data_IF_745326556015
#
_entry.id   IF_745326556015
#
_cell.length_a   1.000
_cell.length_b   1.000
_cell.length_c   1.000
_cell.angle_alpha   90.00
_cell.angle_beta   90.00
_cell.angle_gamma   90.00
#
_symmetry.space_group_name_H-M   'P 1'
#
loop_
_entity.id
_entity.type
_entity.pdbx_description
1 polymer ?
#
# COMPACT_ATOMS: atom_id res chain seq x y z
N UNK A 1 3.45 -82.77 -14.65
CA UNK A 1 4.17 -82.27 -15.79
C UNK A 1 4.60 -81.16 -15.62
N UNK A 2 5.65 -80.24 -15.39
CA UNK A 2 6.02 -78.81 -15.11
C UNK A 2 5.30 -78.16 -14.14
N UNK A 3 5.73 -76.85 -13.41
CA UNK A 3 7.13 -76.50 -12.94
C UNK A 3 6.73 -74.70 -12.15
N UNK A 4 6.87 -75.11 -10.63
CA UNK A 4 7.67 -73.28 -10.00
C UNK A 4 6.75 -72.37 -10.45
N UNK A 5 6.89 -71.55 -8.84
CA UNK A 5 6.56 -69.70 -8.95
C UNK A 5 5.41 -69.32 -8.35
N UNK A 6 5.02 -68.44 -7.99
CA UNK A 6 5.54 -67.52 -7.07
C UNK A 6 5.27 -66.04 -6.99
N UNK A 7 4.44 -65.50 -6.82
CA UNK A 7 4.24 -64.17 -6.42
C UNK A 7 3.71 -62.79 -7.76
N UNK A 8 2.66 -61.80 -7.03
CA UNK A 8 2.25 -60.87 -7.27
C UNK A 8 1.35 -60.71 -8.67
N UNK A 9 -0.09 -60.23 -9.04
CA UNK A 9 -0.69 -59.06 -9.12
C UNK A 9 -1.48 -58.68 -8.39
N UNK A 10 -1.84 -57.96 -7.56
CA UNK A 10 -2.61 -57.62 -6.04
C UNK A 10 -3.57 -56.25 -7.53
N UNK A 11 -5.26 -56.82 -7.52
CA UNK A 11 -6.25 -55.53 -7.75
C UNK A 11 -7.46 -56.12 -6.97
N UNK A 12 -7.05 -55.48 -6.26
CA UNK A 12 -8.28 -55.14 -5.12
C UNK A 12 -8.85 -54.12 -5.27
N UNK A 13 -10.05 -54.17 -6.10
CA UNK A 13 -11.17 -53.41 -6.40
C UNK A 13 -12.16 -53.36 -5.35
N UNK A 14 -11.76 -52.21 -3.99
CA UNK A 14 -12.38 -51.60 -3.06
C UNK A 14 -13.11 -50.71 -3.40
N UNK A 15 -14.43 -51.11 -3.62
CA UNK A 15 -15.81 -50.04 -3.20
C UNK A 15 -15.81 -49.77 -2.24
N UNK A 16 -15.04 -48.58 -1.62
CA UNK A 16 -15.76 -48.18 -0.68
C UNK A 16 -16.27 -46.95 -0.84
N UNK A 17 -17.85 -47.22 -0.99
CA UNK A 17 -18.74 -45.60 -0.79
C UNK A 17 -18.55 -45.13 1.20
N UNK A 18 -17.57 -44.34 1.03
CA UNK A 18 -17.06 -43.53 1.86
C UNK A 18 -17.17 -42.14 1.66
N UNK A 19 -17.87 -41.28 1.25
CA UNK A 19 -17.95 -40.15 1.05
C UNK A 19 -19.88 -38.98 1.27
N UNK A 20 -20.48 -39.03 2.59
CA UNK A 20 -21.23 -38.48 2.60
C UNK A 20 -20.45 -36.64 2.56
N UNK A 21 -21.03 -36.28 1.15
CA UNK A 21 -20.72 -34.82 1.60
C UNK A 21 -21.61 -34.16 2.66
N UNK A 22 -20.89 -33.93 3.85
CA UNK A 22 -21.37 -33.34 4.62
C UNK A 22 -21.48 -31.92 4.19
N UNK A 23 -22.13 -31.22 3.38
CA UNK A 23 -22.37 -30.06 3.30
C UNK A 23 -22.45 -28.72 4.68
N UNK A 24 -20.97 -28.44 4.39
CA UNK A 24 -21.09 -27.41 5.96
C UNK A 24 -21.71 -25.91 5.82
N UNK A 25 -23.21 -26.53 6.18
CA UNK A 25 -24.26 -25.12 6.47
C UNK A 25 -23.85 -24.20 7.26
N UNK A 26 -23.40 -23.55 7.07
CA UNK A 26 -22.61 -22.53 8.05
C UNK A 26 -23.91 -21.47 8.37
N UNK A 27 -24.79 -21.71 9.50
CA UNK A 27 -25.37 -20.73 10.07
C UNK A 27 -25.26 -19.42 9.94
N UNK A 28 -25.49 -18.56 8.88
CA UNK A 28 -25.79 -16.79 8.84
C UNK A 28 -26.65 -16.65 9.71
N UNK A 29 -26.28 -16.44 10.99
CA UNK A 29 -27.23 -16.28 11.98
C UNK A 29 -26.22 -15.95 13.46
N UNK A 30 -26.60 -14.99 14.37
CA UNK A 30 -25.43 -15.29 15.60
C UNK A 30 -26.64 -16.25 16.82
N UNK A 31 -25.89 -17.49 17.30
CA UNK A 31 -26.88 -18.41 17.81
C UNK A 31 -26.39 -18.09 19.35
N UNK A 32 -27.65 -17.29 19.77
CA UNK A 32 -27.59 -17.37 20.88
C UNK A 32 -27.34 -18.64 21.74
N UNK A 33 -26.51 -19.34 22.50
CA UNK A 33 -26.70 -19.98 23.70
C UNK A 33 -27.32 -19.16 25.03
N UNK A 34 -28.50 -19.50 25.46
CA UNK A 34 -29.02 -18.92 26.89
C UNK A 34 -28.72 -19.45 27.98
N UNK A 35 -27.10 -19.15 28.56
CA UNK A 35 -27.02 -20.16 29.90
C UNK A 35 -28.13 -20.05 31.15
N UNK A 36 -29.10 -20.78 31.83
CA UNK A 36 -29.81 -20.29 32.61
C UNK A 36 -28.68 -20.31 33.92
N UNK A 37 -29.57 -19.20 34.48
CA UNK A 37 -28.68 -18.83 35.83
C UNK A 37 -30.16 -19.42 37.06
N UNK A 38 -30.20 -19.89 38.36
CA UNK A 38 -30.87 -19.89 39.43
C UNK A 38 -30.85 -18.50 40.05
N UNK A 39 -31.92 -18.32 40.73
CA UNK A 39 -32.34 -16.98 41.32
C UNK A 39 -31.88 -16.82 42.91
N UNK A 40 -30.64 -16.21 43.39
CA UNK A 40 -31.10 -15.77 44.85
C UNK A 40 -30.48 -14.45 45.00
N UNK A 41 -31.53 -13.42 45.30
CA UNK A 41 -30.93 -12.23 46.27
C UNK A 41 -30.53 -11.15 45.09
N UNK A 42 -30.14 -9.54 45.13
CA UNK A 42 -30.18 -8.95 44.76
C UNK A 42 -29.17 -8.31 44.05
N UNK A 43 -28.58 -9.17 43.67
CA UNK A 43 -27.23 -9.13 43.04
C UNK A 43 -27.11 -9.21 41.84
N UNK A 44 -27.16 -8.45 41.17
CA UNK A 44 -27.28 -8.82 39.29
C UNK A 44 -25.48 -9.35 39.17
N UNK A 45 -25.23 -10.18 38.90
CA UNK A 45 -24.23 -11.19 37.49
C UNK A 45 -24.59 -11.38 36.47
N UNK A 46 -24.29 -11.02 35.50
CA UNK A 46 -24.47 -11.53 33.84
C UNK A 46 -23.47 -12.82 34.14
N UNK A 47 -23.37 -13.61 34.13
CA UNK A 47 -22.29 -14.52 34.01
C UNK A 47 -22.56 -15.23 32.49
N UNK A 48 -21.19 -14.29 31.55
CA UNK A 48 -21.11 -14.90 30.07
C UNK A 48 -22.10 -14.71 29.17
N UNK A 49 -22.17 -13.79 28.37
CA UNK A 49 -21.99 -13.73 26.87
C UNK A 49 -20.96 -13.78 26.20
N UNK A 50 -21.00 -15.10 25.73
CA UNK A 50 -19.93 -15.87 24.41
C UNK A 50 -20.28 -15.60 23.09
N UNK A 51 -19.80 -14.26 22.14
CA UNK A 51 -20.18 -13.93 21.13
C UNK A 51 -19.11 -14.24 20.41
N UNK A 52 -19.00 -15.03 19.51
CA UNK A 52 -18.01 -14.95 18.11
C UNK A 52 -18.00 -16.34 17.36
N UNK A 53 -17.59 -15.96 16.58
CA UNK A 53 -17.91 -17.30 15.34
C UNK A 53 -16.06 -18.42 14.98
N UNK A 54 -17.11 -19.20 14.20
CA UNK A 54 -16.38 -20.16 13.73
C UNK A 54 -15.32 -21.15 14.44
N UNK A 55 -15.38 -21.27 15.72
CA UNK A 55 -14.23 -22.71 16.52
C UNK A 55 -14.94 -24.14 16.10
N UNK A 56 -13.70 -25.02 15.84
CA UNK A 56 -13.70 -26.28 15.74
C UNK A 56 -14.14 -26.37 16.69
N UNK A 57 -14.92 -27.60 17.02
CA UNK A 57 -15.49 -28.29 18.30
C UNK A 57 -14.30 -28.89 19.12
N UNK A 58 -13.33 -29.33 18.45
CA UNK A 58 -11.67 -29.75 19.22
C UNK A 58 -11.07 -28.75 19.84
N UNK A 59 -11.59 -27.08 19.62
CA UNK A 59 -10.69 -25.99 20.00
C UNK A 59 -12.05 -25.47 21.39
N UNK A 60 -12.69 -26.18 21.67
CA UNK A 60 -14.01 -26.03 22.76
C UNK A 60 -13.92 -26.61 23.79
N UNK A 61 -12.92 -27.96 23.45
CA UNK A 61 -12.70 -29.12 24.39
C UNK A 61 -11.16 -28.95 25.29
N UNK A 62 -10.65 -27.78 24.65
CA UNK A 62 -8.96 -27.68 25.20
C UNK A 62 -9.31 -27.29 27.05
N UNK A 63 -8.79 -27.40 27.43
CA UNK A 63 -8.41 -27.04 29.72
C UNK A 63 -8.37 -25.36 29.80
N UNK A 64 -7.79 -24.87 28.76
CA UNK A 64 -7.46 -23.74 28.89
C UNK A 64 -8.70 -22.51 29.07
N UNK A 65 -9.67 -23.01 28.20
CA UNK A 65 -10.95 -21.91 27.88
C UNK A 65 -11.60 -22.01 28.87
N UNK A 66 -12.10 -23.46 29.44
CA UNK A 66 -13.18 -23.73 30.55
C UNK A 66 -12.59 -22.98 31.94
N UNK A 67 -10.92 -23.10 32.44
CA UNK A 67 -10.49 -21.74 33.29
C UNK A 67 -10.82 -20.46 32.65
N UNK A 68 -10.75 -19.77 31.24
CA UNK A 68 -11.16 -18.61 31.06
C UNK A 68 -12.49 -18.16 31.29
N UNK A 69 -13.09 -19.40 30.69
CA UNK A 69 -14.78 -18.51 31.12
C UNK A 69 -15.09 -18.80 32.41
N UNK A 70 -14.93 -19.55 33.54
CA UNK A 70 -14.93 -19.36 34.78
C UNK A 70 -14.31 -18.23 35.37
N UNK A 71 -13.08 -17.50 34.83
CA UNK A 71 -12.53 -16.67 35.78
C UNK A 71 -13.54 -15.44 35.47
N UNK A 72 -14.70 -15.32 35.20
CA UNK A 72 -15.32 -14.16 35.26
C UNK A 72 -14.97 -13.11 33.80
N UNK A 73 -14.20 -13.30 33.16
CA UNK A 73 -14.10 -12.43 32.35
C UNK A 73 -15.03 -12.68 31.01
N UNK A 74 -15.06 -11.62 30.59
CA UNK A 74 -15.99 -11.29 28.98
C UNK A 74 -15.22 -11.39 28.00
N UNK A 75 -14.62 -12.20 27.42
CA UNK A 75 -14.23 -12.05 25.86
C UNK A 75 -15.38 -11.11 25.07
N UNK A 76 -14.56 -9.92 25.45
CA UNK A 76 -15.01 -8.88 24.22
C UNK A 76 -14.38 -9.26 23.15
N UNK A 77 -15.13 -9.89 22.01
CA UNK A 77 -13.97 -9.94 20.48
C UNK A 77 -14.71 -8.33 20.00
N UNK A 78 -13.98 -7.81 19.97
CA UNK A 78 -13.91 -6.29 19.21
C UNK A 78 -13.87 -6.80 18.12
N UNK A 79 -14.49 -6.99 17.07
CA UNK A 79 -15.78 -7.34 16.06
C UNK A 79 -13.90 -7.03 14.77
N UNK A 80 -13.21 -6.22 15.48
CA UNK A 80 -11.89 -6.15 14.26
C UNK A 80 -10.64 -5.67 15.36
N UNK A 81 -9.62 -6.22 14.50
CA UNK A 81 -8.59 -5.77 15.38
C UNK A 81 -7.71 -5.14 15.02
N UNK A 82 -6.91 -4.03 14.91
CA UNK A 82 -6.08 -3.14 14.28
C UNK A 82 -5.38 -3.80 13.82
N UNK A 83 -4.43 -3.39 12.44
CA UNK A 83 -3.48 -4.42 11.82
C UNK A 83 -2.36 -3.80 12.50
N UNK A 84 -1.65 -4.78 12.43
CA UNK A 84 0.30 -4.81 13.02
C UNK A 84 1.05 -4.62 12.05
N UNK A 85 1.86 -3.34 12.39
CA UNK A 85 3.20 -3.21 11.06
C UNK A 85 4.36 -2.76 12.08
N UNK A 86 5.34 -3.67 11.52
CA UNK A 86 6.77 -3.50 12.24
C UNK A 86 7.97 -3.63 11.20
N UNK A 87 7.39 -2.97 10.30
CA UNK A 87 8.71 -2.11 9.85
C UNK A 87 9.69 -1.23 10.53
N UNK A 88 10.80 -1.42 10.54
CA UNK A 88 12.15 -0.40 10.83
C UNK A 88 12.55 -0.02 9.69
N UNK A 89 12.58 -0.11 8.32
CA UNK A 89 12.83 0.42 7.55
C UNK A 89 12.27 1.08 6.70
N UNK A 90 13.14 2.18 5.77
CA UNK A 90 12.39 2.85 5.06
C UNK A 90 11.90 2.30 3.59
N UNK A 91 11.02 2.17 2.73
CA UNK A 91 10.42 1.50 1.87
C UNK A 91 10.16 2.45 0.47
N UNK A 92 10.67 1.92 -0.75
CA UNK A 92 10.01 2.76 -1.58
C UNK A 92 8.87 2.67 -2.18
N UNK A 93 8.26 3.77 -2.69
CA UNK A 93 6.73 3.97 -3.08
C UNK A 93 6.90 3.12 -4.54
N UNK A 94 8.04 2.49 -5.44
CA UNK A 94 8.01 2.38 -6.63
C UNK A 94 9.28 2.60 -6.45
N UNK A 95 10.15 1.03 -7.80
CA UNK A 95 11.44 1.02 -7.94
C UNK A 95 11.73 1.93 -9.15
N UNK A 96 10.24 2.48 -9.89
CA UNK A 96 11.19 3.05 -11.01
C UNK A 96 9.94 4.31 -11.43
N UNK A 97 9.66 5.11 -9.86
CA UNK A 97 9.02 6.26 -10.28
C UNK A 97 9.77 7.53 -10.92
N UNK A 98 9.38 8.19 -12.46
CA UNK A 98 10.02 8.84 -13.32
C UNK A 98 9.74 10.37 -13.07
N UNK A 99 10.92 11.56 -13.09
CA UNK A 99 10.93 12.43 -13.23
C UNK A 99 9.64 13.27 -14.01
N UNK A 100 9.54 12.48 -15.74
CA UNK A 100 7.74 13.06 -15.94
C UNK A 100 6.96 12.11 -15.53
N UNK A 101 5.95 13.15 -14.84
CA UNK A 101 5.16 12.05 -14.10
C UNK A 101 4.04 12.00 -15.18
N UNK A 102 3.89 12.25 -16.59
CA UNK A 102 3.49 11.90 -17.73
C UNK A 102 3.55 10.08 -18.15
N UNK A 103 5.02 10.17 -17.93
CA UNK A 103 6.19 9.01 -18.44
C UNK A 103 5.58 7.96 -17.43
N UNK A 104 5.43 7.99 -16.43
CA UNK A 104 5.12 7.22 -15.05
C UNK A 104 4.11 7.58 -14.04
N UNK A 105 2.60 6.66 -14.42
CA UNK A 105 1.38 6.78 -14.04
C UNK A 105 1.27 6.45 -12.89
N UNK A 106 2.27 6.67 -11.66
CA UNK A 106 2.25 6.29 -10.32
C UNK A 106 2.35 5.03 -9.74
N UNK A 107 2.62 4.74 -8.80
CA UNK A 107 2.68 3.50 -8.14
C UNK A 107 1.37 3.48 -7.88
N UNK A 108 0.80 1.52 -7.53
CA UNK A 108 -0.59 1.57 -7.02
C UNK A 108 -0.47 1.10 -5.82
N UNK A 109 -1.17 1.12 -4.70
CA UNK A 109 -0.89 1.27 -3.65
C UNK A 109 -0.65 -0.56 -3.29
N UNK A 110 -1.07 -1.30 -3.67
CA UNK A 110 -1.18 -2.83 -4.13
C UNK A 110 0.47 -2.86 -4.10
N UNK A 111 0.99 -2.08 -5.36
CA UNK A 111 2.15 -2.17 -5.61
C UNK A 111 3.63 -1.61 -4.62
N UNK A 112 3.18 -0.62 -3.70
CA UNK A 112 3.70 0.09 -2.37
C UNK A 112 3.50 -0.86 -1.55
N UNK A 113 2.63 -1.71 -1.00
CA UNK A 113 2.55 -2.65 0.38
C UNK A 113 3.44 -3.93 -0.23
N UNK A 114 3.35 -4.49 -1.70
CA UNK A 114 4.15 -5.56 -2.20
C UNK A 114 5.82 -5.30 -1.42
N UNK A 115 6.03 -4.00 -1.47
CA UNK A 115 7.73 -3.96 -1.07
C UNK A 115 8.11 -4.35 0.88
N UNK A 116 6.61 -4.12 1.58
CA UNK A 116 6.62 -4.36 2.53
C UNK A 116 5.88 -5.44 2.91
N UNK A 117 5.75 -6.77 2.21
CA UNK A 117 4.79 -7.45 2.30
C UNK A 117 4.99 -8.92 3.85
N UNK A 118 6.08 -8.29 4.21
CA UNK A 118 6.29 -9.03 5.58
C UNK A 118 6.39 -8.43 7.04
N UNK A 119 6.21 -7.42 6.51
CA UNK A 119 6.28 -5.98 7.52
C UNK A 119 4.80 -5.90 8.15
N UNK A 120 3.87 -6.02 7.74
CA UNK A 120 2.46 -5.87 7.85
C UNK A 120 1.91 -7.46 8.39
N UNK A 121 0.82 -7.30 8.86
CA UNK A 121 0.18 -8.18 9.26
C UNK A 121 -1.44 -7.58 9.90
N UNK A 122 -2.52 -8.33 9.91
CA UNK A 122 -3.95 -8.90 10.52
C UNK A 122 -3.93 -9.90 11.12
N UNK A 123 -4.62 -10.19 12.40
CA UNK A 123 -5.35 -11.10 12.70
C UNK A 123 -6.78 -11.59 12.33
N UNK A 124 -6.95 -10.80 11.57
CA UNK A 124 -8.91 -11.04 11.47
C UNK A 124 -8.89 -11.59 10.12
N UNK A 125 -9.18 -12.36 9.61
CA UNK A 125 -10.07 -13.19 8.52
C UNK A 125 -10.27 -12.40 6.95
N UNK A 126 -9.69 -12.31 6.33
CA UNK A 126 -9.28 -11.71 4.90
C UNK A 126 -9.78 -10.11 4.55
N UNK A 127 -8.60 -9.71 5.67
CA UNK A 127 -8.67 -8.56 6.02
C UNK A 127 -8.54 -7.52 4.71
N UNK A 128 -8.60 -6.71 4.33
CA UNK A 128 -8.00 -5.88 3.01
C UNK A 128 -7.34 -4.63 3.68
N UNK A 129 -6.20 -4.34 2.76
CA UNK A 129 -5.28 -3.59 3.55
C UNK A 129 -5.03 -2.52 2.20
N UNK A 130 -4.65 -1.39 3.00
CA UNK A 130 -4.18 0.11 2.58
C UNK A 130 -3.53 0.99 3.20
N UNK A 131 -3.49 2.27 3.41
CA UNK A 131 -2.18 3.38 3.68
C UNK A 131 -3.45 4.63 4.36
N UNK A 132 -2.89 4.51 5.92
CA UNK A 132 -3.94 6.30 6.00
C UNK A 132 -2.48 6.83 5.99
N UNK A 133 -2.07 8.22 5.16
CA UNK A 133 -0.91 8.79 4.84
C UNK A 133 -0.91 9.99 6.09
N UNK A 134 -0.56 9.85 7.01
CA UNK A 134 -0.01 10.55 8.06
C UNK A 134 0.71 11.94 8.32
N UNK A 135 1.69 11.91 7.12
CA UNK A 135 2.23 12.94 6.67
C UNK A 135 3.36 13.05 4.53
N UNK A 136 2.94 14.29 4.60
CA UNK A 136 4.25 13.95 3.40
C UNK A 136 4.53 15.26 3.08
N UNK A 137 5.75 15.37 2.73
CA UNK A 137 6.81 16.22 2.20
C UNK A 137 6.76 16.59 0.73
N UNK A 138 6.19 18.02 0.84
CA UNK A 138 6.12 18.05 -0.43
C UNK A 138 6.86 19.86 -0.46
N UNK A 139 8.48 19.30 -0.06
CA UNK A 139 9.43 20.40 -0.29
C UNK A 139 9.82 20.97 -1.65
N UNK A 140 9.74 19.96 -2.73
CA UNK A 140 10.36 20.10 -3.49
C UNK A 140 9.64 19.76 -5.03
N UNK A 141 8.09 19.71 -4.55
CA UNK A 141 7.04 18.88 -5.42
C UNK A 141 5.84 18.80 -4.86
N UNK A 142 4.59 18.24 -5.76
CA UNK A 142 4.23 17.45 -4.57
C UNK A 142 3.30 16.24 -5.28
N UNK A 143 3.27 15.97 -3.56
CA UNK A 143 2.60 14.43 -3.84
C UNK A 143 0.84 14.71 -4.07
N UNK A 144 0.78 13.54 -5.24
CA UNK A 144 -0.65 13.25 -5.89
C UNK A 144 -1.23 12.05 -5.16
N UNK A 145 -2.73 12.08 -5.53
CA UNK A 145 -3.29 10.83 -5.69
C UNK A 145 -4.11 10.40 -6.45
N UNK A 146 -4.49 9.49 -6.45
CA UNK A 146 -5.22 9.29 -7.97
C UNK A 146 -6.20 7.77 -7.64
N UNK A 147 -7.44 7.94 -7.74
CA UNK A 147 -8.86 6.74 -7.32
C UNK A 147 -9.31 6.35 -8.64
N UNK A 148 -8.73 6.88 -9.54
CA UNK A 148 -9.38 6.24 -11.05
C UNK A 148 -8.15 5.72 -11.61
N UNK A 149 -7.26 4.89 -11.09
CA UNK A 149 -6.16 4.59 -12.21
C UNK A 149 -5.52 5.35 -12.80
N UNK A 150 -5.10 6.80 -12.49
CA UNK A 150 -4.31 7.81 -12.91
C UNK A 150 -4.79 8.89 -13.99
N UNK A 151 -6.41 8.39 -14.08
CA UNK A 151 -7.10 8.93 -15.28
C UNK A 151 -7.00 10.54 -14.84
N UNK A 152 -7.40 10.93 -13.42
CA UNK A 152 -7.37 12.06 -12.41
C UNK A 152 -6.52 12.05 -11.43
N UNK A 153 -6.01 13.42 -11.48
CA UNK A 153 -4.84 13.40 -9.93
C UNK A 153 -5.04 14.33 -8.88
N UNK A 154 -5.16 14.05 -7.94
CA UNK A 154 -5.77 15.34 -6.67
C UNK A 154 -4.37 15.14 -5.89
N UNK A 155 -4.06 16.80 -5.22
CA UNK A 155 -2.96 17.03 -4.89
C UNK A 155 -3.45 16.75 -3.31
N UNK A 156 -2.41 16.14 -2.50
CA UNK A 156 -2.13 16.03 -1.52
C UNK A 156 -1.78 17.10 -0.42
N UNK A 157 -2.49 18.09 -0.03
CA UNK A 157 -1.83 19.39 0.53
C UNK A 157 -1.45 19.47 1.55
N UNK A 158 -1.70 18.41 2.64
CA UNK A 158 -1.52 17.97 4.33
C UNK A 158 -2.36 16.78 4.19
N UNK A 159 -1.41 15.98 5.36
CA UNK A 159 -1.67 14.59 6.13
C UNK A 159 -1.08 14.96 7.15
N UNK A 160 -2.11 15.01 8.42
CA UNK A 160 -1.26 14.29 9.91
C UNK A 160 -1.83 13.57 10.65
N UNK A 161 -1.60 12.49 11.69
CA UNK A 161 -2.62 11.36 12.66
C UNK A 161 -3.86 12.32 12.72
N UNK A 162 -4.13 13.64 13.04
CA UNK A 162 -5.85 13.99 12.89
C UNK A 162 -6.21 14.31 12.01
N UNK A 163 -5.66 14.18 10.67
CA UNK A 163 -6.33 14.81 9.14
C UNK A 163 -5.69 13.93 8.09
N UNK A 164 -5.99 12.86 8.53
CA UNK A 164 -4.99 11.36 7.47
C UNK A 164 -5.79 11.28 5.99
N UNK A 165 -5.16 10.66 5.02
CA UNK A 165 -5.79 10.63 3.84
C UNK A 165 -5.63 8.78 3.59
N UNK A 166 -6.64 8.13 3.60
CA UNK A 166 -7.51 6.77 3.30
C UNK A 166 -7.05 6.47 2.07
N UNK A 167 -6.45 5.37 1.59
CA UNK A 167 -5.98 4.88 0.28
C UNK A 167 -5.60 3.56 0.37
N UNK A 168 -6.83 2.90 -0.21
CA UNK A 168 -6.92 1.46 -0.33
C UNK A 168 -5.76 0.56 -1.20
N UNK A 169 -5.34 -0.85 -0.70
CA UNK A 169 -4.56 -1.18 -1.57
C UNK A 169 -5.66 -2.22 -2.59
N UNK A 170 -5.92 -1.47 -3.56
CA UNK A 170 -6.44 -1.96 -4.98
C UNK A 170 -5.57 -1.50 -5.98
N UNK A 171 -6.08 -1.81 -7.32
CA UNK A 171 -5.53 -1.65 -8.92
C UNK A 171 -5.77 -0.23 -9.36
N UNK A 172 -7.09 0.57 -8.60
CA UNK A 172 -7.02 1.80 -9.07
C UNK A 172 -6.54 3.15 -8.34
N UNK A 173 -6.13 3.16 -7.15
CA UNK A 173 -5.60 3.87 -6.16
C UNK A 173 -4.17 3.89 -6.21
N UNK A 174 -3.54 5.14 -6.42
CA UNK A 174 -2.65 5.52 -6.83
C UNK A 174 -1.10 6.51 -6.07
N UNK A 175 -0.48 6.73 -5.88
CA UNK A 175 0.51 7.18 -5.42
C UNK A 175 1.71 7.74 -6.17
N UNK A 176 1.83 9.17 -6.72
CA UNK A 176 3.01 9.83 -7.27
C UNK A 176 3.50 11.39 -6.67
N UNK A 177 4.57 11.31 -7.25
CA UNK A 177 5.55 12.47 -6.89
C UNK A 177 5.15 13.26 -8.19
N UNK A 178 4.63 14.76 -8.20
CA UNK A 178 5.18 15.12 -8.80
C UNK A 178 5.66 16.34 -8.71
N UNK A 179 7.18 16.62 -9.65
CA UNK A 179 8.42 17.38 -8.93
C UNK A 179 7.64 19.25 -9.56
N UNK A 180 8.49 19.75 -8.89
CA UNK A 180 8.49 21.63 -9.41
C UNK A 180 9.02 21.84 -10.86
N UNK A 181 9.15 22.42 -11.83
CA UNK A 181 9.58 22.68 -12.95
C UNK A 181 11.35 23.13 -13.21
N UNK A 182 11.72 23.22 -11.67
CA UNK A 182 13.24 23.06 -12.04
C UNK A 182 13.87 21.17 -11.12
N UNK A 183 13.13 21.02 -11.14
CA UNK A 183 13.39 19.63 -9.85
C UNK A 183 14.48 18.85 -11.44
N UNK A 184 15.60 18.92 -11.23
CA UNK A 184 16.55 18.00 -11.90
C UNK A 184 16.96 16.92 -11.87
N UNK A 185 16.84 16.54 -10.74
CA UNK A 185 16.95 14.95 -9.73
C UNK A 185 16.94 15.23 -8.41
N UNK A 186 16.76 14.40 -7.74
CA UNK A 186 16.91 14.08 -6.41
C UNK A 186 16.01 13.46 -5.24
N UNK A 187 16.05 13.43 -4.38
CA UNK A 187 14.78 13.04 -3.21
C UNK A 187 13.64 14.28 -3.15
N UNK A 188 12.23 13.64 -3.92
CA UNK A 188 11.51 13.93 -3.67
C UNK A 188 10.38 14.39 -2.27
N UNK A 189 11.04 13.66 -1.09
CA UNK A 189 10.47 13.75 -0.14
C UNK A 189 9.97 12.44 0.85
N UNK A 190 9.41 12.39 1.70
CA UNK A 190 8.92 11.43 2.65
C UNK A 190 6.84 11.74 2.33
N UNK A 191 6.69 10.29 3.14
CA UNK A 191 5.32 10.11 3.16
C UNK A 191 5.33 9.19 3.78
N UNK A 192 4.58 9.63 5.21
CA UNK A 192 4.64 9.16 6.48
C UNK A 192 2.77 8.61 6.19
N UNK A 193 3.41 7.08 7.26
CA UNK A 193 1.40 6.04 7.08
C UNK A 193 1.25 5.02 8.24
N UNK A 194 0.16 4.91 8.35
CA UNK A 194 -0.09 3.69 8.87
C UNK A 194 -0.84 2.88 8.31
N UNK A 195 -0.79 1.53 8.48
CA UNK A 195 -1.19 0.52 7.69
C UNK A 195 -2.81 0.37 8.10
N UNK A 196 -3.90 0.54 7.18
CA UNK A 196 -4.86 0.31 7.34
C UNK A 196 -5.90 -0.89 6.97
N UNK A 197 -6.48 -1.29 7.51
CA UNK A 197 -7.43 -2.70 7.32
C UNK A 197 -8.78 -2.09 6.39
N UNK A 198 -9.41 -1.36 6.31
CA UNK A 198 -10.19 -0.87 5.99
C UNK A 198 -11.81 -1.60 6.16
N UNK A 199 -11.53 -1.66 7.56
CA UNK A 199 -12.94 -1.78 8.40
C UNK A 199 -13.62 -0.61 8.73
N UNK A 200 -13.21 0.39 9.07
CA UNK A 200 -13.69 1.88 8.81
C UNK A 200 -13.04 2.59 7.79
N UNK A 201 -13.92 3.48 7.31
CA UNK A 201 -13.59 4.51 6.58
C UNK A 201 -13.55 3.72 5.38
N UNK A 202 -13.51 4.94 3.79
CA UNK A 202 -13.06 4.65 2.63
C UNK A 202 -12.56 5.13 1.40
N UNK A 203 -11.77 4.71 0.85
CA UNK A 203 -10.80 5.26 -0.33
C UNK A 203 -10.85 6.73 -0.63
N UNK A 204 -9.96 7.49 -0.51
CA UNK A 204 -9.99 8.93 -0.94
C UNK A 204 -10.81 9.78 0.73
N UNK A 205 -10.72 8.82 1.59
CA UNK A 205 -11.58 9.78 2.97
C UNK A 205 -10.29 10.79 3.36
N UNK A 206 -10.63 11.77 3.77
CA UNK A 206 -9.51 12.68 4.79
C UNK A 206 -10.10 13.49 5.76
N UNK A 207 -9.48 13.99 6.52
CA UNK A 207 -10.24 14.28 8.04
C UNK A 207 -10.40 13.18 8.87
N UNK A 208 -9.88 11.97 8.76
CA UNK A 208 -9.61 11.23 9.91
C UNK A 208 -8.43 11.08 10.59
N UNK A 209 -8.91 11.26 11.79
CA UNK A 209 -7.89 10.97 13.28
C UNK A 209 -7.65 9.55 13.39
N UNK A 210 -6.27 9.12 13.21
CA UNK A 210 -6.13 7.67 13.20
C UNK A 210 -5.97 7.33 14.72
N UNK A 211 -6.02 8.15 15.51
CA UNK A 211 -5.73 8.42 17.46
C UNK A 211 -6.94 8.28 17.88
N UNK A 212 -8.27 8.76 17.51
CA UNK A 212 -9.60 8.67 18.09
C UNK A 212 -10.10 7.42 18.28
N UNK A 213 -10.38 7.16 19.58
CA UNK A 213 -10.80 5.69 20.01
C UNK A 213 -11.88 4.98 19.39
N UNK A 214 -12.57 5.43 18.55
CA UNK A 214 -13.35 5.00 17.63
C UNK A 214 -12.65 4.24 16.29
N UNK A 215 -11.37 4.72 15.63
CA UNK A 215 -10.79 4.53 14.88
C UNK A 215 -9.49 3.26 15.24
N UNK A 216 -9.38 3.28 16.44
CA UNK A 216 -8.10 2.91 17.28
C UNK A 216 -7.36 1.45 16.72
N UNK A 217 -9.03 0.52 16.39
CA UNK A 217 -8.63 -0.58 15.72
C UNK A 217 -8.80 -0.69 14.36
N UNK A 218 -8.93 0.48 14.10
CA UNK A 218 -8.35 0.07 12.28
C UNK A 218 -7.38 0.51 11.96
N UNK A 219 -6.01 1.04 12.51
CA UNK A 219 -4.74 1.07 11.87
C UNK A 219 -3.63 1.34 12.51
N UNK A 220 -2.68 0.06 12.19
CA UNK A 220 -1.09 0.27 13.12
C UNK A 220 -1.05 0.96 14.05
N UNK A 221 -0.76 1.12 15.14
CA UNK A 221 0.00 1.78 16.20
C UNK A 221 1.01 2.32 16.13
N UNK A 222 2.28 1.93 15.02
CA UNK A 222 3.25 1.99 14.56
C UNK A 222 2.84 2.74 12.95
N UNK A 223 3.89 3.81 12.58
CA UNK A 223 4.06 4.99 11.92
C UNK A 223 5.12 3.58 9.97
N UNK A 224 4.94 3.88 9.78
CA UNK A 224 6.16 3.56 8.23
C UNK A 224 6.17 4.97 7.86
N UNK A 225 7.64 4.98 6.93
CA UNK A 225 8.18 5.76 5.84
C UNK A 225 8.02 5.22 4.48
N UNK A 226 7.42 5.74 3.73
CA UNK A 226 7.70 5.82 2.17
C UNK A 226 8.44 6.63 1.43
N UNK A 227 9.70 6.52 1.10
CA UNK A 227 10.54 7.50 0.26
C UNK A 227 10.43 7.33 -1.08
N UNK A 228 10.11 8.62 -1.91
CA UNK A 228 10.21 8.46 -3.54
C UNK A 228 11.48 8.40 -3.95
N UNK A 229 11.96 7.83 -4.61
CA UNK A 229 13.35 7.33 -5.33
C UNK A 229 12.91 7.53 -6.47
N UNK A 230 13.55 9.06 -7.04
CA UNK A 230 13.31 8.97 -8.39
C UNK A 230 14.30 8.89 -9.36
N UNK A 231 14.31 7.87 -9.97
CA UNK A 231 15.35 7.56 -11.17
C UNK A 231 15.69 7.79 -12.15
N UNK A 232 16.34 8.92 -12.70
CA UNK A 232 16.35 9.62 -13.89
C UNK A 232 16.93 8.39 -14.90
N UNK A 233 15.82 8.51 -16.12
CA UNK A 233 16.07 7.71 -17.34
C UNK A 233 17.37 8.70 -17.90
N UNK A 234 18.50 8.73 -18.37
CA UNK A 234 19.43 9.55 -18.68
C UNK A 234 19.17 10.30 -19.53
N UNK A 235 18.61 11.81 -18.92
CA UNK A 235 18.09 12.61 -20.02
C UNK A 235 19.02 12.89 -21.15
N UNK A 236 18.59 12.70 -22.48
CA UNK A 236 19.44 12.21 -23.86
C UNK A 236 19.86 13.85 -23.77
N UNK A 237 20.87 14.34 -23.67
CA UNK A 237 21.58 15.28 -23.67
C UNK A 237 21.44 15.15 -25.35
N UNK A 238 20.41 16.01 -26.21
CA UNK A 238 20.10 15.96 -27.96
C UNK A 238 22.33 16.14 -28.01
N UNK A 239 22.43 15.16 -28.21
CA UNK A 239 23.76 15.31 -29.31
C UNK A 239 23.81 15.62 -30.37
N UNK A 240 24.30 17.02 -30.86
CA UNK A 240 24.46 17.58 -32.22
C UNK A 240 25.01 16.31 -33.11
N UNK A 241 24.23 15.71 -33.90
CA UNK A 241 24.95 15.25 -34.68
C UNK A 241 25.76 15.78 -35.44
N UNK A 242 26.59 15.10 -36.41
CA UNK A 242 27.85 16.12 -36.98
C UNK A 242 27.07 17.13 -37.82
N UNK A 243 26.31 16.69 -38.23
CA UNK A 243 25.72 18.19 -39.30
C UNK A 243 24.94 19.25 -38.22
N UNK A 244 24.35 19.10 -37.16
CA UNK A 244 24.22 20.10 -36.12
C UNK A 244 25.14 20.86 -35.53
N UNK A 245 26.14 20.14 -35.18
CA UNK A 245 28.01 21.15 -35.36
C UNK A 245 27.97 21.46 -36.12
N UNK A 246 28.11 21.25 -37.31
CA UNK A 246 28.45 22.37 -38.57
C UNK A 246 27.44 23.60 -38.23
N UNK A 247 26.28 23.36 -38.13
CA UNK A 247 25.22 23.87 -38.32
C UNK A 247 25.84 24.99 -37.60
N UNK A 248 25.98 24.63 -35.86
CA UNK A 248 26.03 25.57 -35.03
C UNK A 248 27.39 26.39 -35.28
N UNK A 249 28.76 25.59 -35.54
CA UNK A 249 29.43 26.66 -35.82
C UNK A 249 29.64 27.52 -37.08
N UNK A 250 29.11 26.32 -38.05
CA UNK A 250 28.88 27.77 -39.13
C UNK A 250 27.95 28.88 -39.12
N UNK A 251 26.77 28.54 -38.12
CA UNK A 251 26.44 30.33 -37.62
C UNK A 251 27.15 31.12 -36.69
N UNK A 252 27.86 30.39 -36.19
CA UNK A 252 28.72 30.88 -34.92
C UNK A 252 29.61 31.79 -36.03
N UNK A 253 30.52 31.21 -37.19
CA UNK A 253 30.86 31.94 -37.62
C UNK A 253 31.03 32.94 -38.49
N UNK A 254 29.69 32.65 -38.82
CA UNK A 254 28.78 33.41 -40.08
C UNK A 254 28.40 34.73 -39.32
N UNK A 255 28.05 34.73 -38.18
CA UNK A 255 27.81 35.93 -36.46
C UNK A 255 29.16 36.29 -36.65
N UNK A 256 30.15 35.90 -36.35
CA UNK A 256 31.97 36.59 -36.12
C UNK A 256 32.32 37.78 -37.51
N UNK A 257 32.14 36.37 -38.48
CA UNK A 257 32.40 37.52 -39.48
C UNK A 257 31.00 38.28 -39.62
N UNK A 258 30.10 38.58 -39.35
CA UNK A 258 29.57 39.52 -39.53
C UNK A 258 29.55 40.85 -38.53
N UNK A 259 29.60 40.32 -37.47
CA UNK A 259 30.21 41.32 -36.52
C UNK A 259 31.97 41.99 -36.56
N UNK A 260 32.69 41.36 -37.38
CA UNK A 260 33.91 41.68 -38.17
C UNK A 260 33.76 42.79 -39.07
N UNK A 261 32.84 41.98 -40.26
CA UNK A 261 32.89 43.51 -41.05
C UNK A 261 31.96 44.84 -40.74
N UNK A 262 31.38 44.58 -39.42
CA UNK A 262 31.01 45.85 -39.06
C UNK A 262 32.38 46.84 -38.30
N UNK A 263 33.49 46.18 -38.27
CA UNK A 263 34.50 46.73 -37.38
C UNK A 263 35.18 47.36 -38.85
N UNK A 264 35.09 46.61 -39.99
CA UNK A 264 36.24 47.16 -41.00
C UNK A 264 35.74 48.25 -41.48
N UNK A 265 34.73 48.28 -42.02
CA UNK A 265 34.26 49.89 -42.40
C UNK A 265 34.45 51.16 -41.91
N UNK A 266 34.59 50.80 -40.38
CA UNK A 266 35.54 52.22 -39.55
C UNK A 266 36.87 52.26 -39.70
N UNK A 267 37.61 51.61 -40.51
CA UNK A 267 38.92 51.90 -41.15
C UNK A 267 39.47 51.91 -42.29
N UNK A 268 38.66 52.15 -43.14
CA UNK A 268 38.61 52.39 -44.33
C UNK A 268 38.05 53.95 -45.01
N UNK A 269 37.81 54.61 -43.71
CA UNK A 269 37.34 55.98 -43.72
C UNK A 269 38.29 56.80 -44.51
N UNK A 270 37.85 57.41 -45.43
CA UNK A 270 38.83 58.62 -46.22
C UNK A 270 38.35 59.71 -44.78
N UNK A 271 39.31 60.49 -44.34
CA UNK A 271 39.19 61.62 -43.83
C UNK A 271 38.97 62.84 -45.01
N UNK A 272 38.38 63.53 -44.52
CA UNK A 272 37.92 64.46 -45.21
C UNK A 272 39.08 65.83 -45.16
N UNK A 273 39.57 66.02 -46.50
CA UNK A 273 40.31 67.40 -46.78
C UNK A 273 40.53 67.48 -48.49
#
# INVERSE_FOLDING_TARGET
MLLIRNTLFALILLCACNGFASTTYQIQRPVFSGGGGQITGTEYKMRTVVIGQNMTPSKLSNNSYSTQANSGYVLMLAPNNAPKFTGEDNYYIAENLKVNPNDFNGATINEVLKHMSGDYSDIDYDTEFGLALTGVNNANGQWQYSLDNGANWIDILVASENNSLLLAADDQTRLRFKPDMDYLDGYPGDVTFRIWDQYRGTTGQSNVDVNETSWVYTFSNTNGILVGSIMDVPVAVPTLNGWGLLLFFATLLYFSMKMKGSQIVQFLGVGPN
#
